data_IF_176534939450
#
_entry.id   IF_176534939450
#
_cell.length_a   1.000
_cell.length_b   1.000
_cell.length_c   1.000
_cell.angle_alpha   90.00
_cell.angle_beta   90.00
_cell.angle_gamma   90.00
#
_symmetry.space_group_name_H-M   'P 1'
#
loop_
_entity.id
_entity.type
_entity.pdbx_description
1 polymer ?
#
# COMPACT_ATOMS: atom_id res chain seq x y z
N UNK A 1 8.77 -3.08 -8.28
CA UNK A 1 7.77 -3.77 -8.88
C UNK A 1 6.90 -3.18 -9.37
N UNK A 2 6.25 -2.05 -9.47
CA UNK A 2 5.15 -1.38 -10.78
C UNK A 2 3.82 -1.54 -10.18
N UNK A 3 3.62 -2.32 -9.33
CA UNK A 3 2.07 -2.37 -8.80
C UNK A 3 1.12 -0.97 -8.65
N UNK A 4 -0.29 -1.71 -9.50
CA UNK A 4 -1.16 -0.17 -9.07
C UNK A 4 -1.64 -0.07 -7.94
N UNK A 5 -2.27 1.52 -6.97
CA UNK A 5 -2.83 1.65 -6.17
C UNK A 5 -3.62 0.32 -5.50
N UNK A 6 -4.39 0.22 -6.31
CA UNK A 6 -5.60 -0.70 -5.58
C UNK A 6 -4.52 -2.04 -4.92
N UNK A 7 -3.65 -2.43 -5.79
CA UNK A 7 -3.54 -3.80 -5.29
C UNK A 7 -1.86 -3.36 -3.82
N UNK A 8 -1.49 -1.70 -3.99
CA UNK A 8 -0.54 -1.59 -3.19
C UNK A 8 -1.62 -1.30 -1.68
N UNK A 9 -2.94 -1.02 -2.00
CA UNK A 9 -3.70 -0.83 -0.80
C UNK A 9 -4.25 -2.11 -0.38
N UNK A 10 -4.27 -3.09 -1.21
CA UNK A 10 -4.72 -4.53 -1.10
C UNK A 10 -3.05 -4.87 0.13
N UNK A 11 -2.00 -5.36 -0.70
CA UNK A 11 -1.33 -5.74 0.14
C UNK A 11 -1.32 -4.94 1.44
N UNK A 12 -1.01 -3.94 1.88
CA UNK A 12 -1.12 -3.19 2.97
C UNK A 12 -1.93 -3.38 4.30
N UNK A 13 -3.33 -3.71 3.31
CA UNK A 13 -4.66 -4.55 4.26
C UNK A 13 -4.20 -5.42 4.74
N UNK A 14 -3.67 -6.44 3.91
CA UNK A 14 -3.30 -8.06 3.89
C UNK A 14 -2.14 -8.10 5.20
N UNK A 15 -1.73 -7.33 5.20
CA UNK A 15 -0.09 -7.27 6.05
C UNK A 15 0.23 -7.83 7.37
N UNK A 16 -1.21 -7.41 8.31
CA UNK A 16 -1.38 -7.89 9.78
C UNK A 16 -1.46 -9.91 9.23
N UNK A 17 -1.76 -10.33 8.35
CA UNK A 17 -1.80 -11.79 7.82
C UNK A 17 -0.39 -12.37 7.07
N UNK A 18 -0.28 -11.61 6.66
CA UNK A 18 1.51 -11.71 5.91
C UNK A 18 2.28 -11.80 6.78
N UNK A 19 2.19 -11.49 7.93
CA UNK A 19 3.08 -11.59 9.19
C UNK A 19 3.17 -13.22 9.91
N UNK A 20 1.95 -13.89 9.34
CA UNK A 20 2.14 -15.34 9.40
C UNK A 20 2.68 -16.22 8.28
N UNK A 21 3.42 -15.20 7.25
CA UNK A 21 5.02 -15.87 6.07
C UNK A 21 4.06 -16.22 4.91
N UNK A 22 4.69 -16.62 3.77
CA UNK A 22 4.72 -17.00 3.20
C UNK A 22 3.43 -17.94 2.51
N UNK A 23 2.98 -18.71 3.12
CA UNK A 23 2.00 -19.98 3.28
C UNK A 23 0.77 -19.31 3.18
N UNK A 24 0.13 -17.57 3.81
CA UNK A 24 -0.70 -16.88 3.41
C UNK A 24 -1.22 -16.57 2.18
N UNK A 25 -0.13 -16.12 1.48
CA UNK A 25 -0.41 -15.88 0.18
C UNK A 25 -0.93 -16.37 -0.60
N UNK A 26 -0.92 -17.61 -1.35
CA UNK A 26 -2.39 -18.03 -2.08
C UNK A 26 -3.96 -18.05 -1.18
N UNK A 27 -3.86 -17.68 -0.03
CA UNK A 27 -5.63 -17.28 0.23
C UNK A 27 -5.55 -16.11 0.01
N UNK A 28 -4.54 -14.89 -0.50
CA UNK A 28 -4.90 -13.79 -0.34
C UNK A 28 -5.37 -13.94 -1.90
N UNK A 29 -4.34 -14.36 -2.99
CA UNK A 29 -4.60 -14.72 -4.19
C UNK A 29 -5.84 -15.37 -5.04
N UNK A 30 -6.94 -16.26 -4.01
CA UNK A 30 -7.94 -16.33 -3.65
C UNK A 30 -8.85 -15.06 -3.84
N UNK A 31 -8.67 -14.58 -2.07
CA UNK A 31 -9.67 -13.03 -2.11
C UNK A 31 -9.44 -12.15 -2.87
N UNK A 32 -8.75 -12.15 -3.77
CA UNK A 32 -8.35 -11.01 -4.97
C UNK A 32 -8.71 -11.17 -6.02
N UNK A 33 -9.53 -12.53 -6.05
CA UNK A 33 -10.53 -12.94 -7.39
C UNK A 33 -11.36 -12.89 -7.22
N UNK A 34 -11.81 -12.55 -5.88
CA UNK A 34 -13.09 -12.25 -5.64
C UNK A 34 -13.49 -10.89 -5.52
N UNK A 35 -12.65 -9.78 -4.84
CA UNK A 35 -12.36 -8.44 -4.88
C UNK A 35 -12.53 -7.66 -6.18
N UNK A 36 -11.84 -8.20 -7.21
CA UNK A 36 -11.21 -7.63 -8.61
C UNK A 36 -10.57 -6.96 -8.75
N UNK A 37 -9.59 -7.17 -7.61
CA UNK A 37 -8.07 -6.39 -7.26
C UNK A 37 -7.23 -6.43 -8.48
N UNK A 38 -6.98 -8.01 -9.07
CA UNK A 38 -6.22 -8.21 -10.41
C UNK A 38 -7.48 -8.11 -11.30
N UNK A 39 -7.14 -7.78 -12.69
CA UNK A 39 -8.12 -7.99 -13.31
C UNK A 39 -8.49 -9.07 -14.65
N UNK A 40 -8.75 -10.16 -13.68
CA UNK A 40 -9.63 -11.59 -13.67
C UNK A 40 -10.62 -11.82 -14.38
N UNK A 41 -10.72 -12.26 -15.24
CA UNK A 41 -11.55 -13.38 -16.38
C UNK A 41 -12.20 -13.55 -15.46
N UNK A 42 -13.88 -14.13 -15.53
CA UNK A 42 -14.99 -14.87 -14.74
C UNK A 42 -15.74 -15.29 -13.86
N UNK A 43 -17.04 -14.86 -14.06
CA UNK A 43 -18.14 -15.48 -13.84
C UNK A 43 -18.79 -15.28 -12.23
N UNK A 44 -19.76 -14.54 -11.92
CA UNK A 44 -21.30 -14.98 -11.47
C UNK A 44 -20.97 -14.17 -10.25
N UNK A 45 -21.31 -12.90 -9.97
CA UNK A 45 -22.35 -12.53 -9.06
C UNK A 45 -23.37 -11.12 -9.01
N UNK A 46 -24.30 -11.17 -10.61
CA UNK A 46 -25.65 -10.45 -10.41
C UNK A 46 -25.35 -9.65 -10.48
N UNK A 47 -24.66 -8.28 -11.16
CA UNK A 47 -25.17 -6.94 -10.87
C UNK A 47 -25.04 -6.66 -12.40
N UNK A 48 -25.66 -5.52 -13.05
CA UNK A 48 -26.09 -4.95 -14.65
C UNK A 48 -24.92 -4.29 -14.82
N UNK A 49 -23.52 -3.72 -13.61
CA UNK A 49 -22.36 -3.48 -14.60
C UNK A 49 -21.82 -4.38 -15.09
N UNK A 50 -21.72 -5.41 -14.62
CA UNK A 50 -20.72 -6.58 -14.80
C UNK A 50 -20.41 -7.29 -16.36
N UNK A 51 -21.78 -7.04 -16.83
CA UNK A 51 -21.79 -7.47 -18.20
C UNK A 51 -21.43 -6.74 -19.52
N UNK A 52 -21.41 -5.38 -18.90
CA UNK A 52 -21.22 -3.87 -19.77
C UNK A 52 -19.21 -4.20 -19.84
N UNK A 53 -19.01 -4.30 -18.56
CA UNK A 53 -17.45 -4.59 -18.32
C UNK A 53 -16.56 -5.27 -18.59
N UNK A 54 -17.38 -6.57 -18.99
CA UNK A 54 -17.38 -7.29 -20.02
C UNK A 54 -16.69 -7.95 -21.02
N UNK A 55 -18.25 -7.21 -21.60
CA UNK A 55 -17.96 -6.69 -22.94
C UNK A 55 -16.95 -5.56 -23.49
N UNK A 56 -16.96 -4.42 -22.26
CA UNK A 56 -15.70 -4.18 -23.22
C UNK A 56 -14.36 -4.55 -22.84
N UNK A 57 -14.14 -4.70 -22.02
CA UNK A 57 -12.81 -5.83 -21.71
C UNK A 57 -12.34 -6.92 -23.10
N UNK A 58 -13.78 -7.11 -23.48
CA UNK A 58 -13.48 -8.08 -24.78
C UNK A 58 -13.00 -7.51 -26.07
N UNK A 59 -13.76 -6.42 -26.08
CA UNK A 59 -13.66 -5.35 -27.24
C UNK A 59 -12.41 -4.85 -27.43
N UNK A 60 -11.68 -4.42 -26.25
CA UNK A 60 -10.28 -4.02 -25.81
C UNK A 60 -9.11 -5.25 -26.24
N UNK A 61 -9.35 -6.64 -25.91
CA UNK A 61 -8.65 -7.69 -26.16
C UNK A 61 -7.81 -7.61 -27.30
N UNK A 62 -6.63 -7.75 -26.75
CA UNK A 62 -5.27 -8.11 -27.62
C UNK A 62 -5.01 -6.56 -28.48
N UNK A 63 -5.76 -5.40 -28.32
CA UNK A 63 -5.26 -4.14 -29.41
C UNK A 63 -4.13 -4.13 -27.94
N UNK A 64 -3.07 -2.70 -28.25
CA UNK A 64 -1.86 -1.56 -27.57
C UNK A 64 -3.12 -0.54 -27.20
N UNK A 65 -2.24 0.08 -26.46
CA UNK A 65 -2.84 0.95 -25.48
C UNK A 65 -3.63 2.32 -26.37
N UNK A 66 -3.43 2.51 -27.56
CA UNK A 66 -2.94 4.12 -28.77
C UNK A 66 -4.30 3.31 -29.30
N UNK A 67 -4.55 1.79 -29.54
CA UNK A 67 -5.87 1.35 -30.15
C UNK A 67 -7.02 0.98 -29.81
N UNK A 68 -6.90 0.78 -28.28
CA UNK A 68 -7.75 0.43 -26.87
C UNK A 68 -8.35 2.00 -26.95
N UNK A 69 -7.51 2.96 -27.18
CA UNK A 69 -8.37 4.56 -26.64
C UNK A 69 -9.04 5.01 -28.01
N UNK A 70 -8.20 4.61 -29.13
CA UNK A 70 -9.16 4.93 -30.25
C UNK A 70 -10.63 4.35 -30.37
N UNK A 71 -10.93 3.03 -30.08
CA UNK A 71 -12.15 2.02 -30.06
C UNK A 71 -13.21 2.76 -28.85
N UNK A 72 -12.26 3.28 -27.84
CA UNK A 72 -13.33 3.36 -26.88
C UNK A 72 -14.00 4.93 -26.45
N UNK A 73 -12.91 5.64 -27.50
CA UNK A 73 -13.45 7.03 -27.80
C UNK A 73 -14.51 7.05 -28.76
N UNK A 74 -14.40 6.11 -30.02
CA UNK A 74 -14.60 5.99 -30.90
C UNK A 74 -16.79 5.57 -30.19
N UNK A 75 -16.26 4.62 -29.35
CA UNK A 75 -17.90 4.08 -29.05
C UNK A 75 -18.26 5.18 -27.78
N UNK A 76 -17.36 5.82 -27.21
CA UNK A 76 -18.17 7.07 -26.65
C UNK A 76 -18.74 7.98 -27.40
N UNK A 77 -18.40 8.98 -28.24
CA UNK A 77 -18.30 9.40 -29.35
C UNK A 77 -19.82 9.33 -29.96
N UNK A 78 -19.71 7.81 -30.09
CA UNK A 78 -21.11 7.38 -30.73
C UNK A 78 -22.40 7.47 -30.10
N UNK A 79 -22.26 7.28 -28.53
CA UNK A 79 -23.35 7.04 -27.51
C UNK A 79 -23.55 7.86 -26.62
N UNK A 80 -22.55 8.79 -26.19
CA UNK A 80 -22.38 9.40 -24.92
C UNK A 80 -22.32 11.43 -25.50
N UNK A 81 -22.40 11.82 -26.70
CA UNK A 81 -22.04 13.07 -26.84
C UNK A 81 -22.90 13.95 -26.09
N UNK A 82 -23.90 13.88 -25.22
CA UNK A 82 -24.94 14.52 -24.80
C UNK A 82 -24.92 14.27 -23.16
N UNK A 83 -24.03 13.61 -22.14
CA UNK A 83 -24.19 13.29 -20.86
C UNK A 83 -22.97 13.21 -19.99
N UNK A 84 -21.71 13.41 -20.58
CA UNK A 84 -20.33 13.24 -20.15
C UNK A 84 -20.12 14.72 -18.81
N UNK A 85 -21.25 15.38 -18.62
CA UNK A 85 -21.00 16.66 -17.49
C UNK A 85 -19.96 17.18 -17.40
N UNK A 86 -19.39 17.38 -16.63
CA UNK A 86 -17.77 18.17 -16.37
C UNK A 86 -16.69 17.82 -17.07
N UNK A 87 -16.83 16.13 -17.81
CA UNK A 87 -15.40 15.73 -17.60
C UNK A 87 -15.36 15.35 -19.64
N UNK A 88 -14.23 15.39 -19.85
CA UNK A 88 -13.90 15.64 -21.09
C UNK A 88 -13.85 13.84 -22.07
N UNK A 89 -14.57 13.36 -22.88
CA UNK A 89 -14.62 11.83 -23.24
C UNK A 89 -13.21 11.11 -22.91
N UNK A 90 -11.97 11.90 -23.59
CA UNK A 90 -10.95 11.82 -23.19
C UNK A 90 -10.54 11.19 -21.93
N UNK A 91 -10.62 11.69 -20.56
CA UNK A 91 -10.94 11.74 -19.17
C UNK A 91 -11.44 10.47 -19.01
N UNK A 92 -12.78 10.66 -19.49
CA UNK A 92 -13.52 8.90 -18.74
C UNK A 92 -12.72 7.83 -19.91
N UNK A 93 -12.42 8.28 -21.26
CA UNK A 93 -11.57 6.41 -21.59
C UNK A 93 -10.02 6.62 -20.80
N UNK A 94 -9.53 7.55 -20.71
CA UNK A 94 -8.36 7.11 -19.82
C UNK A 94 -8.80 6.32 -18.20
N UNK A 95 -9.65 6.80 -17.63
CA UNK A 95 -9.81 5.74 -16.47
C UNK A 95 -10.73 4.64 -17.15
N UNK A 96 -11.44 4.54 -17.90
CA UNK A 96 -12.38 3.71 -18.55
C UNK A 96 -10.90 2.58 -18.35
N UNK A 97 -10.36 2.58 -19.46
CA UNK A 97 -8.80 1.74 -19.71
C UNK A 97 -7.91 1.99 -18.55
N UNK A 98 -8.20 2.85 -17.59
CA UNK A 98 -6.95 2.47 -16.54
C UNK A 98 -7.95 1.22 -15.59
N UNK A 99 -8.82 1.22 -15.88
CA UNK A 99 -10.08 0.36 -14.68
C UNK A 99 -10.01 -0.82 -15.87
N UNK A 100 -10.25 -1.15 -17.03
CA UNK A 100 -10.35 -2.29 -17.82
C UNK A 100 -9.20 -3.19 -17.90
N UNK A 101 -7.60 -2.39 -17.79
CA UNK A 101 -6.22 -2.92 -17.98
C UNK A 101 -5.64 -3.36 -16.94
N UNK A 102 -6.66 -3.02 -15.64
CA UNK A 102 -6.01 -3.76 -13.58
C UNK A 102 -4.72 -3.96 -13.79
N UNK A 103 -3.68 -3.12 -14.16
CA UNK A 103 -2.42 -3.23 -14.66
C UNK A 103 -1.45 -4.13 -13.74
N UNK A 104 -2.14 -4.75 -12.94
CA UNK A 104 -1.37 -5.89 -12.09
C UNK A 104 -1.74 -7.76 -12.67
N UNK A 105 -0.53 -7.82 -13.42
CA UNK A 105 -0.70 -9.54 -13.54
C UNK A 105 -1.19 -9.78 -12.36
N UNK A 106 -1.28 -11.01 -11.96
CA UNK A 106 -1.35 -12.16 -10.79
C UNK A 106 -0.27 -12.31 -10.68
N UNK A 107 0.67 -12.60 -11.45
CA UNK A 107 2.41 -12.80 -11.14
C UNK A 107 2.63 -11.53 -10.59
N UNK A 108 2.46 -9.92 -11.00
CA UNK A 108 2.72 -9.43 -10.32
C UNK A 108 2.25 -8.91 -8.72
N UNK A 109 1.12 -9.01 -8.50
CA UNK A 109 0.39 -8.69 -6.84
C UNK A 109 0.93 -10.11 -6.56
N UNK A 110 1.03 -11.59 -6.69
CA UNK A 110 2.06 -12.74 -6.18
C UNK A 110 3.09 -12.38 -5.94
N UNK A 111 4.17 -11.82 -6.61
CA UNK A 111 5.38 -11.03 -6.09
C UNK A 111 5.54 -10.12 -5.52
N UNK A 112 4.43 -9.03 -5.32
CA UNK A 112 3.96 -8.06 -4.33
C UNK A 112 3.82 -8.45 -2.56
N UNK A 113 2.46 -9.69 -2.67
CA UNK A 113 2.84 -9.84 -1.62
C UNK A 113 3.48 -11.20 -0.96
N UNK A 114 4.43 -11.73 -1.95
CA UNK A 114 5.97 -12.53 -1.19
C UNK A 114 6.49 -11.86 -0.46
N UNK A 115 7.18 -10.14 -1.52
CA UNK A 115 7.81 -9.47 -0.71
C UNK A 115 7.32 -8.69 0.22
N UNK A 116 5.93 -8.58 0.54
CA UNK A 116 5.55 -8.06 1.60
C UNK A 116 5.42 -9.02 2.69
N UNK A 117 5.40 -10.02 2.45
CA UNK A 117 5.30 -11.50 3.94
C UNK A 117 6.87 -11.26 4.12
N UNK A 118 7.78 -11.56 3.14
CA UNK A 118 9.54 -11.38 3.65
C UNK A 118 9.89 -10.25 4.74
N UNK A 119 9.47 -9.11 3.93
CA UNK A 119 9.33 -8.27 4.51
C UNK A 119 9.10 -8.05 6.06
N UNK A 120 7.45 -8.51 6.49
CA UNK A 120 6.91 -8.51 7.45
C UNK A 120 7.18 -9.49 8.69
N UNK A 121 8.37 -10.48 8.06
CA UNK A 121 8.66 -11.66 8.89
C UNK A 121 10.28 -10.77 9.32
N UNK A 122 10.34 -9.56 9.19
CA UNK A 122 11.60 -8.84 9.51
C UNK A 122 11.36 -8.28 10.84
N UNK A 123 12.06 -8.66 11.97
CA UNK A 123 12.07 -7.77 13.29
C UNK A 123 13.06 -8.17 13.88
N UNK A 124 13.97 -6.95 14.80
CA UNK A 124 15.25 -7.58 15.42
C UNK A 124 15.96 -5.92 15.77
N UNK A 125 17.03 -5.93 15.89
CA UNK A 125 17.93 -5.02 16.41
C UNK A 125 18.52 -4.18 15.29
N UNK A 126 18.74 -2.94 14.74
CA UNK A 126 18.83 -2.28 13.63
C UNK A 126 19.57 -2.79 12.80
N UNK A 127 20.87 -3.19 13.10
CA UNK A 127 21.80 -3.55 12.25
C UNK A 127 21.29 -4.80 11.31
N UNK A 128 21.14 -5.33 11.92
CA UNK A 128 20.50 -7.23 11.31
C UNK A 128 19.09 -6.96 10.62
N UNK A 129 18.58 -6.31 11.00
CA UNK A 129 17.06 -5.99 10.51
C UNK A 129 17.28 -5.07 9.06
N UNK A 130 18.09 -4.22 8.88
CA UNK A 130 18.52 -3.30 7.93
C UNK A 130 19.36 -3.96 7.12
N UNK A 131 20.06 -5.01 7.57
CA UNK A 131 20.81 -5.94 6.24
C UNK A 131 20.20 -7.25 5.71
N UNK A 132 19.14 -7.39 6.48
CA UNK A 132 17.84 -8.67 6.18
C UNK A 132 16.91 -7.96 4.96
N UNK A 133 16.58 -6.40 5.35
CA UNK A 133 15.88 -5.77 4.28
C UNK A 133 16.15 -5.35 2.83
N UNK A 134 17.29 -5.20 3.46
CA UNK A 134 18.37 -4.72 1.98
C UNK A 134 18.44 -6.26 0.94
N UNK A 135 19.00 -7.19 1.73
CA UNK A 135 18.58 -8.76 1.17
C UNK A 135 17.49 -8.97 0.35
N UNK A 136 16.67 -8.93 0.80
CA UNK A 136 14.86 -9.03 0.32
C UNK A 136 14.68 -8.28 -0.74
N UNK A 137 15.26 -6.42 -0.59
CA UNK A 137 14.78 -5.75 -1.65
C UNK A 137 16.10 -6.36 -3.07
N UNK A 138 16.74 -6.68 -2.40
CA UNK A 138 18.13 -6.78 -3.47
C UNK A 138 17.75 -7.60 -4.72
N UNK A 139 17.13 -9.26 -3.83
CA UNK A 139 16.88 -10.56 -3.98
C UNK A 139 15.21 -10.16 -5.17
N UNK A 140 14.42 -9.05 -4.85
CA UNK A 140 13.58 -9.13 -5.86
C UNK A 140 13.34 -7.99 -6.75
N UNK A 141 15.06 -7.42 -6.96
CA UNK A 141 15.42 -6.52 -8.04
C UNK A 141 14.63 -5.15 -7.59
N UNK A 142 14.35 -4.60 -6.30
CA UNK A 142 13.09 -3.73 -6.15
C UNK A 142 14.03 -2.65 -5.22
N UNK A 143 14.18 -1.10 -5.27
CA UNK A 143 14.38 -0.20 -5.30
C UNK A 143 14.85 0.18 -3.33
N UNK A 144 16.32 0.03 -3.05
CA UNK A 144 16.49 0.01 -1.81
C UNK A 144 16.73 1.48 -1.07
N UNK A 145 16.53 2.63 -2.14
CA UNK A 145 16.49 3.77 -1.29
C UNK A 145 15.56 4.07 0.37
N UNK A 146 14.94 3.42 -0.05
CA UNK A 146 14.06 3.50 1.64
C UNK A 146 14.56 3.39 2.49
N UNK A 147 15.60 1.73 2.13
CA UNK A 147 16.22 0.98 3.23
C UNK A 147 17.07 2.11 3.65
N UNK A 148 18.04 3.19 2.88
CA UNK A 148 19.21 3.73 2.77
C UNK A 148 18.90 4.74 3.78
N UNK A 149 17.58 5.55 3.46
CA UNK A 149 16.92 6.75 3.74
C UNK A 149 16.92 6.31 5.86
N UNK A 150 16.14 5.09 6.10
CA UNK A 150 15.98 4.52 6.98
C UNK A 150 17.52 4.65 7.70
N UNK A 151 18.28 3.73 7.22
CA UNK A 151 19.90 3.40 7.86
C UNK A 151 20.72 5.02 8.30
N UNK A 152 20.20 5.91 7.85
CA UNK A 152 20.85 7.27 7.60
C UNK A 152 19.78 7.73 9.20
N UNK A 153 18.14 7.66 9.46
CA UNK A 153 17.93 8.22 10.20
C UNK A 153 18.23 7.66 11.66
N UNK A 154 18.36 6.29 11.59
CA UNK A 154 19.09 5.23 12.40
C UNK A 154 20.17 5.68 13.03
N UNK A 155 21.54 6.10 12.26
CA UNK A 155 22.76 6.23 12.66
C UNK A 155 22.88 7.60 13.44
N UNK A 156 22.01 8.85 12.57
CA UNK A 156 21.52 9.83 13.82
C UNK A 156 21.09 9.77 15.00
N UNK A 157 20.25 8.98 15.34
CA UNK A 157 19.79 8.43 16.75
C UNK A 157 20.80 7.74 17.81
N UNK A 158 21.57 7.12 16.52
CA UNK A 158 22.92 6.42 17.71
C UNK A 158 23.51 6.94 17.93
N UNK A 159 24.10 8.16 17.46
CA UNK A 159 25.18 9.24 17.79
C UNK A 159 24.55 10.75 18.82
N UNK A 160 23.55 9.84 19.30
CA UNK A 160 22.48 11.31 20.18
C UNK A 160 22.78 10.51 21.17
N UNK A 161 23.24 11.17 22.39
CA UNK A 161 23.63 10.46 23.28
C UNK A 161 22.39 10.01 24.17
N UNK A 162 22.36 9.53 24.95
CA UNK A 162 21.22 9.16 26.19
C UNK A 162 19.95 8.55 25.29
N UNK A 163 19.83 7.82 24.69
CA UNK A 163 18.69 6.72 24.28
C UNK A 163 18.90 5.70 25.15
N UNK A 164 18.00 5.98 26.11
CA UNK A 164 17.93 5.14 27.02
C UNK A 164 16.96 3.54 26.80
N UNK A 165 16.31 3.84 25.59
CA UNK A 165 15.09 3.19 25.25
C UNK A 165 15.73 1.77 24.33
N UNK A 166 15.14 0.49 24.09
CA UNK A 166 15.65 -0.46 23.20
C UNK A 166 14.98 -0.23 21.75
N UNK A 167 15.69 0.06 20.68
CA UNK A 167 14.88 0.50 19.54
C UNK A 167 15.07 -1.43 18.81
N UNK A 168 13.74 -1.58 18.45
CA UNK A 168 13.41 -2.47 17.61
C UNK A 168 12.95 -2.47 16.40
N UNK A 169 13.09 -2.89 15.14
CA UNK A 169 12.64 -2.63 13.69
C UNK A 169 12.47 -3.59 13.54
N UNK A 170 10.48 -3.50 12.96
CA UNK A 170 9.97 -4.22 12.81
C UNK A 170 9.06 -3.73 11.53
N UNK A 171 9.40 -4.75 10.12
CA UNK A 171 8.63 -4.35 9.28
C UNK A 171 7.31 -4.77 9.19
N UNK A 172 7.53 -5.83 9.57
CA UNK A 172 5.44 -6.17 10.08
C UNK A 172 4.75 -5.21 10.45
N UNK A 173 5.28 -3.89 11.17
CA UNK A 173 4.29 -3.14 11.85
C UNK A 173 3.44 -2.19 11.10
N UNK A 174 2.29 -2.54 11.19
CA UNK A 174 1.25 -1.70 10.84
C UNK A 174 0.52 -0.69 11.39
N UNK A 175 0.29 0.29 10.87
CA UNK A 175 -1.26 1.13 12.30
C UNK A 175 -2.60 1.22 11.15
N UNK A 176 -3.57 1.11 11.97
CA UNK A 176 -5.21 1.17 11.11
C UNK A 176 -5.29 2.31 10.29
N UNK A 177 -4.26 3.45 10.40
CA UNK A 177 -4.28 4.17 9.95
C UNK A 177 -3.73 4.72 8.62
N UNK A 178 -4.39 5.09 7.59
CA UNK A 178 -4.28 4.71 6.05
C UNK A 178 -3.90 6.50 5.89
N UNK A 179 -3.63 7.07 6.69
CA UNK A 179 -2.61 8.42 6.37
C UNK A 179 -1.26 8.70 6.77
N UNK A 180 -0.99 7.46 6.87
CA UNK A 180 0.95 7.79 7.09
C UNK A 180 1.55 7.20 5.89
N UNK A 181 2.56 7.99 5.17
CA UNK A 181 3.08 7.83 3.93
C UNK A 181 4.88 7.44 4.29
N UNK A 182 4.89 7.00 5.49
CA UNK A 182 6.54 7.13 5.54
C UNK A 182 6.88 6.25 6.89
N UNK A 183 7.97 6.78 7.41
CA UNK A 183 8.03 5.99 9.02
C UNK A 183 7.00 6.22 9.96
N UNK A 184 6.91 4.87 10.44
CA UNK A 184 6.40 4.51 11.83
C UNK A 184 6.45 4.28 12.69
N UNK A 185 6.03 4.81 13.82
CA UNK A 185 6.74 3.99 15.31
C UNK A 185 6.05 3.17 16.54
N UNK A 186 5.71 2.50 17.62
CA UNK A 186 5.06 2.66 18.36
C UNK A 186 6.44 2.68 19.78
N UNK A 187 5.69 2.88 20.59
CA UNK A 187 6.07 2.87 21.88
C UNK A 187 5.16 1.68 23.05
N UNK A 188 6.48 1.18 23.78
CA UNK A 188 5.69 0.15 24.41
C UNK A 188 6.29 0.04 25.69
N UNK A 189 6.10 -0.72 27.00
CA UNK A 189 6.93 -0.88 28.06
C UNK A 189 6.14 -2.63 28.45
N UNK A 190 6.77 -3.31 28.85
CA UNK A 190 6.80 -4.47 29.97
C UNK A 190 5.25 -4.58 30.76
N UNK A 191 5.56 -3.20 31.41
CA UNK A 191 4.49 -3.31 32.84
C UNK A 191 3.40 -2.79 32.41
N UNK A 192 2.96 -2.60 30.35
CA UNK A 192 1.25 -2.26 30.25
C UNK A 192 1.38 -2.84 29.00
N UNK A 193 -0.39 -3.30 29.08
CA UNK A 193 -0.87 -4.08 27.80
C UNK A 193 -1.01 -3.31 27.20
N UNK A 194 -0.45 -2.95 25.79
CA UNK A 194 0.15 -2.41 24.49
C UNK A 194 0.89 -0.85 24.37
N UNK A 195 0.57 -0.49 23.34
CA UNK A 195 1.12 0.92 23.13
C UNK A 195 0.97 2.16 24.04
N UNK A 196 1.64 2.62 24.34
CA UNK A 196 2.30 3.73 25.12
C UNK A 196 2.09 4.97 24.79
N UNK A 197 2.20 4.81 23.24
CA UNK A 197 2.28 5.89 22.42
C UNK A 197 2.75 5.41 20.91
N UNK A 198 2.92 6.28 19.84
CA UNK A 198 3.33 6.22 18.53
C UNK A 198 2.85 7.43 18.11
N UNK A 199 3.54 7.31 16.62
CA UNK A 199 3.56 8.03 15.60
C UNK A 199 4.51 7.78 14.00
N UNK A 200 4.06 8.78 13.29
CA UNK A 200 4.71 8.63 12.05
C UNK A 200 4.85 9.71 11.20
N UNK A 201 5.03 9.43 9.92
CA UNK A 201 5.00 10.53 8.85
C UNK A 201 4.05 10.74 8.08
N UNK A 202 3.41 11.71 7.81
CA UNK A 202 2.08 11.92 7.35
C UNK A 202 1.72 12.97 6.34
N UNK A 203 3.02 13.26 5.04
CA UNK A 203 3.13 14.36 4.63
C UNK A 203 1.29 14.27 3.52
N UNK A 204 0.69 13.46 3.38
CA UNK A 204 -0.33 13.90 2.70
C UNK A 204 -1.74 14.67 3.16
N UNK A 205 -1.67 14.31 4.76
CA UNK A 205 -2.81 14.39 5.96
C UNK A 205 -3.22 15.96 5.32
N UNK A 206 -2.15 16.87 5.56
CA UNK A 206 -2.90 18.51 5.12
C UNK A 206 -4.24 18.73 3.95
N UNK A 207 -3.32 17.60 3.23
CA UNK A 207 -4.11 18.21 1.49
C UNK A 207 -5.76 16.96 1.94
N UNK A 208 -5.57 16.13 2.88
CA UNK A 208 -6.70 15.40 2.98
C UNK A 208 -7.84 16.14 4.15
N UNK A 209 -7.50 16.94 4.94
CA UNK A 209 -7.85 17.78 5.26
C UNK A 209 -8.55 19.38 4.64
N UNK A 210 -8.06 19.17 3.90
CA UNK A 210 -8.68 20.32 2.88
C UNK A 210 -7.83 21.58 2.24
N UNK A 211 -6.26 21.30 2.89
CA UNK A 211 -4.97 21.82 2.57
C UNK A 211 -4.86 22.04 1.21
N UNK A 212 -4.33 23.24 0.29
CA UNK A 212 -3.76 23.32 -1.18
C UNK A 212 -2.64 22.43 -1.44
N UNK A 213 -1.90 21.95 -0.56
CA UNK A 213 -1.09 21.47 -0.53
C UNK A 213 -0.05 20.32 0.68
N UNK A 214 0.15 19.06 -0.33
CA UNK A 214 0.67 18.27 0.77
C UNK A 214 1.89 19.07 1.48
N UNK A 215 2.10 18.89 2.62
CA UNK A 215 2.70 19.70 3.66
C UNK A 215 3.65 18.47 4.30
N UNK A 216 5.41 17.90 4.16
CA UNK A 216 5.59 17.01 4.85
C UNK A 216 5.62 17.03 6.68
N UNK A 217 5.04 15.95 7.28
CA UNK A 217 4.92 16.15 8.58
C UNK A 217 5.02 15.23 9.55
N UNK A 218 5.85 15.39 10.21
CA UNK A 218 5.90 14.28 11.33
C UNK A 218 5.43 14.20 12.85
N UNK A 219 5.16 13.46 13.30
CA UNK A 219 4.68 13.60 15.02
C UNK A 219 4.14 12.44 15.34
N UNK A 220 3.62 12.36 16.51
CA UNK A 220 3.57 11.22 17.59
C UNK A 220 2.21 11.34 18.65
N UNK A 221 1.54 10.82 19.50
CA UNK A 221 1.13 11.15 20.51
C UNK A 221 1.22 9.84 21.38
N UNK A 222 0.98 10.15 23.01
CA UNK A 222 1.23 9.31 23.59
C UNK A 222 -0.09 9.04 25.32
N UNK A 223 -0.30 7.92 25.53
CA UNK A 223 -1.07 7.98 26.44
C UNK A 223 -0.64 8.53 28.08
N UNK A 224 -0.92 9.37 28.38
CA UNK A 224 -0.76 9.98 29.82
C UNK A 224 -1.30 9.24 30.78
N UNK A 225 -2.32 8.75 30.79
CA UNK A 225 -3.31 7.48 32.09
C UNK A 225 -2.35 6.26 32.11
N UNK A 226 -1.54 5.76 31.10
CA UNK A 226 -0.81 4.73 31.10
C UNK A 226 1.07 4.75 31.61
N UNK A 227 1.45 6.11 31.59
CA UNK A 227 2.54 6.35 32.01
C UNK A 227 2.55 7.23 33.41
N UNK A 228 1.19 7.89 34.22
CA UNK A 228 1.07 8.04 35.29
C UNK A 228 1.25 7.16 35.78
N UNK A 229 0.05 5.56 35.10
CA UNK A 229 0.32 4.26 36.26
C UNK A 229 1.20 3.84 36.14
N UNK A 230 2.12 3.83 35.09
CA UNK A 230 3.64 3.40 35.32
C UNK A 230 4.80 3.97 36.16
N UNK A 231 4.65 4.97 36.00
CA UNK A 231 5.39 5.83 37.04
C UNK A 231 4.76 6.28 38.56
N UNK A 232 3.91 5.55 38.98
CA UNK A 232 3.35 5.43 40.23
C UNK A 232 3.47 3.72 40.51
N UNK A 233 4.21 3.06 39.96
CA UNK A 233 4.31 1.91 40.36
C UNK A 233 5.81 1.62 40.79
#
# INVERSE_FOLDING_TARGET
MGVSDRARSFIIQSMPLLREGRTAVPKFLEEDRHLHVVGGNGSNNGGSGDSEDAALRQAVKGLDDDQARSVLLGLLQWNSADQLGQRTPEEVVERLLHKIRGTDSEDKLRQGLELASDLAAIKGQPPQALDAVKKVLASAGSDQSAADRLTEVIGLMSNGGESKGRLVLDFGLVRGLAYYNGVIFEVSHPGWPGALGGGGRYDTLSRALGGENAVPALGFAYNLDALISLGAS
#
